data_IF_012606464963
#
_entry.id   IF_012606464963
#
_cell.length_a   1.000
_cell.length_b   1.000
_cell.length_c   1.000
_cell.angle_alpha   90.00
_cell.angle_beta   90.00
_cell.angle_gamma   90.00
#
_symmetry.space_group_name_H-M   'P 1'
#
loop_
_entity.id
_entity.type
_entity.pdbx_description
1 polymer ?
#
# COMPACT_ATOMS: atom_id res chain seq x y z
N UNK A 1 20.23 -33.73 -9.37
CA UNK A 1 19.80 -32.46 -9.70
C UNK A 1 18.38 -32.42 -8.43
N UNK A 2 18.92 -31.78 -7.65
CA UNK A 2 17.74 -31.31 -6.04
C UNK A 2 16.43 -30.81 -6.98
N UNK A 3 15.36 -30.96 -7.01
CA UNK A 3 14.03 -30.40 -7.05
C UNK A 3 13.98 -28.82 -6.75
N UNK A 4 15.22 -28.92 -5.85
CA UNK A 4 15.04 -27.07 -5.57
C UNK A 4 15.66 -26.13 -6.82
N UNK A 5 16.78 -26.75 -6.99
CA UNK A 5 17.90 -26.41 -8.02
C UNK A 5 17.06 -27.10 -9.48
N UNK A 6 16.35 -27.64 -9.47
CA UNK A 6 15.56 -27.34 -11.05
C UNK A 6 14.38 -26.70 -11.33
N UNK A 7 14.06 -25.97 -9.78
CA UNK A 7 13.32 -25.06 -10.12
C UNK A 7 11.40 -25.64 -9.42
N UNK A 8 11.63 -27.38 -9.88
CA UNK A 8 10.39 -28.01 -9.35
C UNK A 8 9.81 -27.71 -8.03
N UNK A 9 10.72 -27.15 -6.97
CA UNK A 9 9.94 -27.19 -5.63
C UNK A 9 10.99 -25.81 -5.17
N UNK A 10 9.65 -24.60 -4.56
CA UNK A 10 10.19 -23.97 -4.02
C UNK A 10 11.23 -23.73 -2.70
N UNK A 11 12.60 -23.29 -2.44
CA UNK A 11 13.28 -23.79 -1.31
C UNK A 11 12.43 -23.09 -0.24
N UNK A 12 12.50 -23.68 0.94
CA UNK A 12 11.93 -23.80 2.19
C UNK A 12 13.14 -22.42 3.33
N UNK A 13 12.15 -22.09 4.15
CA UNK A 13 13.07 -21.19 4.88
C UNK A 13 14.41 -22.02 5.64
N UNK A 14 14.08 -23.64 6.21
CA UNK A 14 14.94 -24.14 6.74
C UNK A 14 15.78 -24.57 6.16
N UNK A 15 15.41 -24.86 4.75
CA UNK A 15 16.59 -25.22 3.68
C UNK A 15 17.64 -23.80 3.81
N UNK A 16 17.20 -22.84 3.52
CA UNK A 16 18.20 -21.20 3.15
C UNK A 16 18.66 -21.34 4.58
N UNK A 17 18.31 -21.67 6.18
CA UNK A 17 19.51 -21.57 7.14
C UNK A 17 20.47 -22.69 7.18
N UNK A 18 20.00 -23.70 6.90
CA UNK A 18 20.95 -25.17 6.08
C UNK A 18 21.96 -24.62 5.21
N UNK A 19 21.43 -23.67 4.60
CA UNK A 19 22.64 -23.56 3.75
C UNK A 19 23.32 -22.41 3.95
N UNK A 20 23.19 -21.25 4.39
CA UNK A 20 24.10 -20.32 5.55
C UNK A 20 24.93 -21.36 6.26
N UNK A 21 24.50 -22.40 7.20
CA UNK A 21 25.40 -22.85 8.06
C UNK A 21 26.60 -23.66 6.85
N UNK A 22 26.01 -23.72 6.12
CA UNK A 22 26.90 -25.02 5.23
C UNK A 22 28.10 -23.98 4.74
N UNK A 23 28.08 -22.72 4.00
CA UNK A 23 28.71 -21.91 3.67
C UNK A 23 28.79 -20.20 4.58
N UNK A 24 29.69 -20.80 5.62
CA UNK A 24 29.42 -19.74 6.75
C UNK A 24 30.44 -18.36 6.47
N UNK A 25 30.85 -18.25 5.09
CA UNK A 25 31.49 -17.11 4.51
C UNK A 25 30.21 -16.42 3.66
N UNK A 26 29.09 -17.12 3.36
CA UNK A 26 28.27 -15.88 3.25
C UNK A 26 26.74 -15.96 4.28
N UNK A 27 27.47 -16.36 5.76
CA UNK A 27 26.13 -16.05 6.52
C UNK A 27 25.31 -15.18 6.00
N UNK A 28 23.87 -15.48 6.24
CA UNK A 28 22.71 -14.70 6.25
C UNK A 28 22.64 -14.63 4.81
N UNK A 29 23.23 -15.16 3.79
CA UNK A 29 22.85 -14.79 2.24
C UNK A 29 21.65 -15.30 1.87
N UNK A 30 21.63 -17.06 2.41
CA UNK A 30 20.46 -17.49 1.87
C UNK A 30 19.55 -17.29 2.35
N UNK A 31 19.18 -16.91 3.87
CA UNK A 31 17.65 -16.31 4.43
C UNK A 31 17.38 -15.09 4.29
N UNK A 32 18.44 -14.45 3.38
CA UNK A 32 17.69 -13.04 2.96
C UNK A 32 17.30 -13.25 1.61
N UNK A 33 18.08 -14.08 0.40
CA UNK A 33 17.83 -14.33 -0.73
C UNK A 33 15.90 -15.09 -0.58
N UNK A 34 16.14 -15.85 0.54
CA UNK A 34 14.95 -16.65 0.94
C UNK A 34 14.03 -15.80 1.06
N UNK A 35 13.96 -14.93 1.80
CA UNK A 35 12.97 -14.09 2.17
C UNK A 35 12.67 -12.71 0.83
N UNK A 36 13.57 -12.45 -0.10
CA UNK A 36 13.54 -11.72 -1.00
C UNK A 36 12.39 -12.64 -2.72
N UNK A 37 13.15 -13.88 -2.44
CA UNK A 37 12.45 -14.50 -3.33
C UNK A 37 10.85 -14.95 -2.97
N UNK A 38 10.39 -14.65 -1.19
CA UNK A 38 8.94 -15.33 -1.11
C UNK A 38 8.24 -13.68 -1.39
N UNK A 39 8.66 -12.63 -0.78
CA UNK A 39 8.31 -11.41 -1.02
C UNK A 39 7.87 -11.19 -2.90
N UNK A 40 8.78 -11.65 -3.32
CA UNK A 40 8.74 -11.19 -5.32
C UNK A 40 7.59 -12.28 -5.55
N UNK A 41 7.51 -13.57 -5.00
CA UNK A 41 6.53 -14.68 -5.40
C UNK A 41 5.28 -14.43 -4.60
N UNK A 42 5.06 -13.80 -3.61
CA UNK A 42 3.72 -13.30 -3.22
C UNK A 42 3.66 -11.99 -3.78
N UNK A 43 3.72 -11.00 -4.75
CA UNK A 43 3.29 -10.04 -5.62
C UNK A 43 2.90 -10.90 -7.02
N UNK A 44 2.10 -10.25 -7.18
CA UNK A 44 1.22 -10.75 -8.36
C UNK A 44 1.81 -10.66 -9.55
N UNK A 45 2.31 -11.56 -11.13
CA UNK A 45 2.86 -11.05 -11.87
C UNK A 45 2.48 -9.52 -12.31
N UNK A 46 1.92 -9.15 -12.51
CA UNK A 46 1.27 -8.07 -13.36
C UNK A 46 1.86 -7.03 -12.53
N UNK A 47 1.79 -7.42 -10.88
CA UNK A 47 2.09 -5.75 -10.22
C UNK A 47 3.90 -5.89 -10.06
N UNK A 48 4.27 -6.54 -10.29
CA UNK A 48 5.86 -6.69 -10.13
C UNK A 48 6.77 -5.92 -11.11
N UNK A 49 6.03 -5.42 -12.80
CA UNK A 49 6.74 -4.70 -13.54
C UNK A 49 6.01 -3.54 -13.50
N UNK A 50 5.16 -3.02 -12.58
CA UNK A 50 4.61 -1.68 -12.04
C UNK A 50 5.68 -1.16 -10.88
N UNK A 51 6.07 -2.37 -10.00
CA UNK A 51 7.15 -2.33 -8.89
C UNK A 51 8.53 -1.84 -9.15
N UNK A 52 8.80 -2.72 -10.48
CA UNK A 52 9.99 -2.04 -10.59
C UNK A 52 10.64 -0.79 -11.55
N UNK A 53 9.42 -0.48 -12.25
CA UNK A 53 9.20 1.37 -12.36
C UNK A 53 8.82 2.01 -11.23
N UNK A 54 8.33 1.73 -10.73
CA UNK A 54 8.20 2.57 -8.87
C UNK A 54 9.07 2.90 -8.42
N UNK A 55 9.87 2.17 -8.18
CA UNK A 55 11.61 1.61 -7.56
C UNK A 55 12.38 2.74 -8.32
N UNK A 56 12.83 3.19 -9.95
CA UNK A 56 13.08 4.21 -10.33
C UNK A 56 12.59 5.46 -10.35
N UNK A 57 11.38 5.42 -9.76
CA UNK A 57 10.47 6.83 -10.54
C UNK A 57 11.31 7.91 -9.78
N UNK A 58 11.15 9.16 -10.74
CA UNK A 58 11.04 10.63 -10.16
C UNK A 58 10.35 11.13 -9.49
N UNK A 59 9.31 10.65 -10.52
CA UNK A 59 7.68 11.20 -9.43
C UNK A 59 6.69 10.34 -9.69
N UNK A 60 5.86 10.12 -8.70
CA UNK A 60 4.37 9.15 -8.35
C UNK A 60 3.37 10.06 -8.44
N UNK A 61 1.86 9.78 -9.03
CA UNK A 61 0.85 10.52 -8.68
C UNK A 61 -0.20 9.09 -8.92
N UNK A 62 -0.38 9.20 -7.51
CA UNK A 62 -1.34 7.80 -7.31
C UNK A 62 -2.96 8.42 -6.85
N UNK A 63 -4.04 7.90 -7.57
CA UNK A 63 -5.43 7.72 -7.22
C UNK A 63 -6.02 6.29 -6.73
N UNK A 64 -6.36 6.45 -5.48
CA UNK A 64 -6.89 5.17 -5.36
C UNK A 64 -9.03 5.77 -4.58
N UNK A 65 -10.08 5.31 -4.96
CA UNK A 65 -11.29 5.80 -4.66
C UNK A 65 -11.30 4.88 -3.50
N UNK A 66 -11.12 3.84 -3.50
CA UNK A 66 -11.78 3.17 -2.04
C UNK A 66 -11.14 2.90 -1.10
N UNK A 67 -9.54 2.78 -1.23
CA UNK A 67 -8.75 2.07 -0.03
C UNK A 67 -7.76 2.95 -0.53
N UNK A 68 -7.29 3.66 0.86
CA UNK A 68 -5.71 3.96 0.90
C UNK A 68 -4.44 3.42 -0.09
N UNK A 69 -3.49 4.73 -0.47
CA UNK A 69 -2.69 3.31 -1.37
C UNK A 69 -1.39 2.83 -0.25
N UNK A 70 -1.43 1.33 -1.04
CA UNK A 70 0.01 0.37 0.03
C UNK A 70 0.75 1.38 0.47
N UNK A 71 1.38 2.25 -0.52
CA UNK A 71 2.88 3.21 0.33
C UNK A 71 2.26 3.92 1.67
N UNK A 72 1.01 4.19 1.96
CA UNK A 72 0.56 4.55 2.73
C UNK A 72 -0.23 3.77 4.17
N UNK A 73 -0.39 2.87 3.84
CA UNK A 73 -0.89 1.70 5.00
C UNK A 73 0.47 1.47 5.83
N UNK A 74 -0.72 1.66 6.95
CA UNK A 74 0.18 0.58 8.58
C UNK A 74 0.21 -0.38 8.10
N UNK A 75 0.97 -0.84 9.06
CA UNK A 75 0.82 -2.75 8.96
C UNK A 75 -0.29 -3.19 8.81
N UNK A 76 -1.23 -3.02 10.29
CA UNK A 76 -2.58 -3.43 10.72
C UNK A 76 -3.89 -2.86 9.34
N UNK A 77 -3.35 -2.09 8.82
CA UNK A 77 -4.84 -1.43 7.94
C UNK A 77 -4.56 -2.28 6.80
N UNK A 78 -2.71 -2.65 6.25
CA UNK A 78 -2.64 -3.34 5.13
C UNK A 78 -2.96 -5.30 5.18
N UNK A 79 -2.66 -5.44 6.42
CA UNK A 79 -3.29 -6.92 7.09
C UNK A 79 -4.85 -7.37 6.54
N UNK A 80 -5.28 -6.40 7.24
CA UNK A 80 -6.67 -6.58 6.76
C UNK A 80 -7.03 -6.30 5.59
N UNK A 81 -6.69 -5.59 4.79
CA UNK A 81 -7.18 -5.21 3.13
C UNK A 81 -6.41 -6.67 2.57
N UNK A 82 -5.34 -7.14 2.90
CA UNK A 82 -5.41 -8.40 2.01
C UNK A 82 -5.55 -9.27 2.53
N UNK A 83 -6.05 -9.86 4.15
CA UNK A 83 -7.03 -10.73 4.53
C UNK A 83 -8.26 -11.21 3.56
N UNK A 84 -8.77 -10.06 2.82
CA UNK A 84 -10.02 -9.58 2.80
C UNK A 84 -10.24 -10.73 1.59
N UNK A 85 -8.69 -11.02 0.86
CA UNK A 85 -9.12 -11.67 -0.36
C UNK A 85 -9.66 -13.45 -0.18
N UNK A 86 -10.44 -13.93 -0.83
CA UNK A 86 -11.16 -14.99 -0.87
C UNK A 86 -10.05 -16.50 -1.05
N UNK A 87 -9.91 -17.27 0.06
CA UNK A 87 -8.80 -18.30 0.12
C UNK A 87 -7.65 -17.64 0.24
N UNK A 88 -7.10 -16.94 0.38
CA UNK A 88 -5.71 -16.06 0.86
C UNK A 88 -5.40 -17.28 2.35
N UNK A 89 -4.27 -17.42 2.75
CA UNK A 89 -3.84 -17.80 3.50
C UNK A 89 -2.93 -16.73 4.46
N UNK A 90 -2.97 -17.44 6.12
CA UNK A 90 -1.94 -16.38 6.93
C UNK A 90 -0.40 -16.11 5.92
N UNK A 91 -0.05 -16.98 5.55
CA UNK A 91 1.40 -17.11 5.05
C UNK A 91 1.66 -16.26 3.95
N UNK A 92 0.23 -16.23 2.89
CA UNK A 92 0.28 -15.31 2.24
C UNK A 92 -0.19 -13.79 2.44
N UNK A 93 -0.63 -14.01 3.19
CA UNK A 93 -1.01 -12.58 3.83
C UNK A 93 0.00 -11.88 4.60
N UNK A 94 1.14 -12.82 5.07
CA UNK A 94 2.19 -12.35 5.97
C UNK A 94 3.69 -12.16 4.67
N UNK A 95 3.68 -12.63 3.46
CA UNK A 95 4.31 -12.43 2.60
C UNK A 95 4.36 -11.16 1.89
N UNK A 96 2.82 -11.18 1.52
CA UNK A 96 2.45 -9.49 0.62
C UNK A 96 2.44 -8.46 1.55
N UNK A 97 2.50 -8.75 3.03
CA UNK A 97 1.99 -7.63 3.92
C UNK A 97 3.63 -6.87 4.06
N UNK A 98 4.94 -8.03 4.65
CA UNK A 98 6.26 -8.06 3.97
C UNK A 98 6.74 -7.12 2.98
N UNK A 99 6.30 -7.96 1.72
CA UNK A 99 6.67 -6.80 0.51
C UNK A 99 5.76 -5.85 0.49
N UNK A 100 4.50 -5.51 0.92
CA UNK A 100 4.27 -4.14 1.31
C UNK A 100 4.86 -3.15 1.83
N UNK A 101 5.41 -3.36 3.12
CA UNK A 101 6.10 -2.74 4.39
C UNK A 101 7.53 -2.65 3.46
N UNK A 102 8.23 -3.37 2.82
CA UNK A 102 9.49 -3.47 2.29
C UNK A 102 9.35 -2.23 1.49
N UNK A 103 8.67 -2.13 0.55
CA UNK A 103 8.09 -1.13 -1.31
C UNK A 103 8.10 0.32 -0.54
N UNK A 104 7.17 0.54 0.82
CA UNK A 104 7.32 1.87 1.28
C UNK A 104 8.77 2.23 1.32
N UNK A 105 9.48 2.00 1.78
CA UNK A 105 11.33 2.50 2.06
C UNK A 105 11.47 3.20 0.60
N UNK A 106 10.72 3.61 -0.66
CA UNK A 106 10.94 4.29 -1.48
C UNK A 106 10.45 5.94 -0.81
N UNK A 107 9.65 5.85 -0.53
CA UNK A 107 8.98 7.58 0.27
C UNK A 107 9.92 8.19 1.03
N UNK A 108 10.99 7.08 1.47
CA UNK A 108 12.03 8.00 2.33
C UNK A 108 13.65 7.58 2.24
N UNK A 109 13.74 7.04 1.39
CA UNK A 109 15.40 6.55 0.65
C UNK A 109 15.85 7.73 0.58
N UNK A 110 17.71 7.48 0.59
CA UNK A 110 18.27 8.49 0.18
C UNK A 110 17.81 9.97 -0.53
N UNK A 111 17.51 9.14 -2.33
CA UNK A 111 16.92 9.93 -3.22
C UNK A 111 15.41 9.66 -3.21
N UNK A 112 14.35 10.55 -2.46
CA UNK A 112 12.85 9.41 -2.63
C UNK A 112 12.10 10.49 -3.80
N UNK A 113 11.31 9.91 -4.56
CA UNK A 113 10.47 10.66 -5.43
C UNK A 113 9.39 11.56 -5.08
N UNK A 114 9.41 12.37 -5.79
CA UNK A 114 8.31 13.51 -5.52
C UNK A 114 6.72 12.87 -5.66
N UNK A 115 6.53 12.61 -4.33
CA UNK A 115 5.03 11.68 -4.91
C UNK A 115 3.32 13.10 -4.50
N UNK A 116 3.00 12.44 -5.51
CA UNK A 116 1.16 12.90 -5.04
C UNK A 116 0.23 11.78 -5.24
N UNK A 117 -0.29 11.71 -3.65
CA UNK A 117 -1.57 11.14 -3.36
C UNK A 117 -2.83 11.89 -3.24
N UNK A 118 -3.66 11.52 -4.14
CA UNK A 118 -4.86 12.16 -4.05
C UNK A 118 -5.87 10.74 -3.00
N UNK A 119 -6.50 11.21 -2.02
CA UNK A 119 -7.10 9.92 -1.49
C UNK A 119 -8.85 10.55 -1.66
N UNK A 120 -9.87 9.94 -2.21
CA UNK A 120 -11.00 9.77 -1.83
C UNK A 120 -11.87 9.92 -0.32
N UNK A 121 -12.28 10.59 0.04
CA UNK A 121 -12.81 10.84 0.89
C UNK A 121 -13.39 9.59 1.96
N UNK A 122 -13.60 9.08 0.88
CA UNK A 122 -14.59 7.49 1.53
C UNK A 122 -14.21 6.48 1.65
N UNK A 123 -12.56 6.90 1.29
CA UNK A 123 -11.41 5.79 1.89
C UNK A 123 -11.12 6.34 3.62
N UNK A 124 -11.02 7.42 3.93
CA UNK A 124 -10.79 7.75 5.20
C UNK A 124 -12.00 7.24 6.04
N UNK A 125 -13.37 7.42 5.71
CA UNK A 125 -14.48 7.23 6.14
C UNK A 125 -15.01 5.49 6.24
N UNK A 126 -14.32 5.08 5.53
CA UNK A 126 -14.51 3.36 5.34
C UNK A 126 -13.71 2.47 6.58
N UNK A 127 -14.52 1.84 7.62
CA UNK A 127 -14.01 1.13 8.87
C UNK A 127 -13.57 0.05 8.47
N UNK A 128 -12.16 -0.35 8.78
CA UNK A 128 -11.32 -1.41 7.94
C UNK A 128 -11.15 -1.81 9.70
N UNK A 129 -11.63 -3.34 9.85
CA UNK A 129 -11.57 -3.73 11.16
C UNK A 129 -11.81 -3.02 12.31
N UNK A 130 -11.44 -1.97 12.72
CA UNK A 130 -11.93 -1.58 13.81
C UNK A 130 -11.84 0.29 14.14
N UNK A 131 -11.93 1.23 15.08
CA UNK A 131 -11.73 2.68 15.14
C UNK A 131 -10.19 2.78 15.53
N UNK A 132 -9.79 1.86 16.29
CA UNK A 132 -8.64 1.76 16.72
C UNK A 132 -7.22 1.49 15.49
N UNK A 133 -7.45 0.93 14.83
CA UNK A 133 -6.47 0.58 13.02
C UNK A 133 -7.26 1.98 12.38
N UNK A 134 -8.18 2.50 11.84
CA UNK A 134 -8.67 3.42 11.58
C UNK A 134 -7.99 5.07 12.22
N UNK A 135 -7.96 4.59 13.45
CA UNK A 135 -6.95 6.09 14.03
C UNK A 135 -5.28 6.11 13.82
N UNK A 136 -4.61 4.87 14.37
CA UNK A 136 -3.32 4.77 13.81
C UNK A 136 -3.22 5.05 12.13
N UNK A 137 -4.04 4.59 11.34
CA UNK A 137 -4.21 4.66 9.93
C UNK A 137 -3.97 6.36 9.44
N UNK A 138 -4.98 6.80 10.28
CA UNK A 138 -5.07 8.36 9.85
C UNK A 138 -3.80 9.24 10.07
N UNK A 139 -3.17 8.69 11.48
CA UNK A 139 -2.30 9.63 12.22
C UNK A 139 -1.26 9.35 11.29
N UNK A 140 -0.86 8.21 11.23
CA UNK A 140 0.22 7.80 10.11
C UNK A 140 0.22 9.01 8.90
N UNK A 141 -0.91 8.78 8.13
CA UNK A 141 -0.91 9.45 6.96
C UNK A 141 -0.53 10.59 7.40
N UNK A 142 -1.20 11.36 8.46
CA UNK A 142 -1.05 13.24 8.21
C UNK A 142 0.60 13.01 9.35
N UNK A 143 1.28 12.58 9.68
CA UNK A 143 2.46 12.30 10.11
C UNK A 143 3.49 12.02 8.30
N UNK A 144 2.70 11.02 7.11
CA UNK A 144 3.60 11.07 5.90
C UNK A 144 3.14 12.34 4.94
N UNK A 145 1.99 12.53 5.36
CA UNK A 145 1.97 14.43 4.41
C UNK A 145 2.74 15.03 4.90
N UNK A 146 3.45 15.46 6.03
CA UNK A 146 4.21 16.83 6.08
C UNK A 146 5.48 16.16 5.97
N UNK A 147 6.10 15.25 5.08
CA UNK A 147 7.25 14.78 4.34
C UNK A 147 7.55 15.80 3.21
N UNK A 148 8.70 16.88 2.71
CA UNK A 148 8.62 17.41 2.20
C UNK A 148 8.61 17.03 0.72
N UNK A 149 8.79 15.78 0.44
CA UNK A 149 8.58 14.98 -1.23
C UNK A 149 7.19 14.47 -1.25
N UNK A 150 6.71 14.97 -0.41
CA UNK A 150 4.97 14.16 -0.07
C UNK A 150 3.93 15.34 -0.43
N UNK A 151 3.08 15.33 -1.01
CA UNK A 151 1.61 15.89 -1.53
C UNK A 151 0.55 14.73 -1.04
N UNK A 152 -0.16 14.81 -0.15
CA UNK A 152 -1.72 13.95 0.13
C UNK A 152 -2.65 15.32 -0.25
N UNK A 153 -3.66 15.03 -0.95
CA UNK A 153 -4.51 15.69 -0.83
C UNK A 153 -6.15 14.65 -1.35
N UNK A 154 -7.14 15.34 -0.35
CA UNK A 154 -8.39 14.97 0.02
C UNK A 154 -9.01 15.20 -0.80
N UNK A 155 -10.12 14.35 -1.93
CA UNK A 155 -10.65 14.61 -2.44
C UNK A 155 -12.53 14.44 -1.80
N UNK A 156 -13.19 15.48 -2.05
CA UNK A 156 -14.47 15.27 -1.07
C UNK A 156 -15.32 14.33 -1.93
N UNK A 157 -16.33 13.91 -1.07
CA UNK A 157 -17.82 13.21 -1.28
C UNK A 157 -18.08 13.97 -2.67
N UNK A 158 -18.07 14.06 -3.41
CA UNK A 158 -18.56 14.52 -4.78
C UNK A 158 -18.60 13.54 -5.90
N UNK A 159 -19.37 13.73 -7.03
CA UNK A 159 -19.23 12.88 -8.50
C UNK A 159 -18.03 13.15 -8.79
N UNK A 160 -17.13 12.57 -9.64
CA UNK A 160 -15.84 12.80 -9.99
C UNK A 160 -15.27 11.55 -11.09
N UNK A 161 -14.41 12.49 -11.90
CA UNK A 161 -13.84 11.70 -12.75
C UNK A 161 -12.80 10.18 -12.47
N UNK A 162 -12.63 10.33 -11.11
CA UNK A 162 -11.77 9.46 -10.42
C UNK A 162 -12.80 7.56 -9.66
N UNK A 163 -14.50 8.21 -10.03
CA UNK A 163 -15.10 6.88 -9.55
C UNK A 163 -15.01 5.61 -9.89
N UNK A 164 -14.47 5.43 -11.30
CA UNK A 164 -14.40 4.07 -12.12
C UNK A 164 -13.31 3.42 -11.88
N UNK A 165 -12.11 3.82 -11.06
CA UNK A 165 -11.31 3.00 -10.80
C UNK A 165 -9.64 3.70 -10.39
N UNK A 166 -8.98 3.31 -9.17
CA UNK A 166 -8.04 3.75 -9.24
C UNK A 166 -6.58 3.14 -10.47
N UNK A 167 -5.47 4.12 -9.58
CA UNK A 167 -4.74 4.25 -10.94
C UNK A 167 -3.12 4.91 -10.42
N UNK A 168 -1.84 4.23 -10.28
CA UNK A 168 -0.93 4.66 -10.32
C UNK A 168 -0.05 5.18 -11.54
N UNK A 169 0.92 6.51 -11.61
CA UNK A 169 1.49 7.30 -12.64
C UNK A 169 3.48 7.25 -12.19
N UNK A 170 4.07 7.15 -12.44
CA UNK A 170 5.37 7.60 -12.67
C UNK A 170 5.68 8.81 -13.85
N UNK A 171 6.79 8.98 -14.14
CA UNK A 171 6.96 9.75 -15.68
C UNK A 171 6.97 9.36 -16.45
N UNK A 172 6.66 7.80 -16.42
CA UNK A 172 7.14 6.80 -17.60
C UNK A 172 6.39 5.39 -17.97
N UNK A 173 4.94 5.01 -16.94
CA UNK A 173 4.17 4.32 -17.18
C UNK A 173 3.45 4.87 -16.31
N UNK A 174 2.27 4.01 -16.56
CA UNK A 174 1.34 4.15 -15.90
C UNK A 174 0.34 2.52 -15.31
N UNK A 175 0.19 2.30 -14.10
CA UNK A 175 -0.64 1.12 -13.72
C UNK A 175 -1.76 1.39 -13.14
N UNK A 176 -2.73 0.22 -13.83
CA UNK A 176 -4.18 0.32 -13.57
C UNK A 176 -4.47 -1.36 -13.39
N UNK A 177 -5.04 -1.01 -11.93
CA UNK A 177 -5.48 -2.83 -11.46
C UNK A 177 -6.85 -3.21 -11.20
N UNK A 178 -7.07 -3.98 -11.96
CA UNK A 178 -8.53 -4.42 -11.08
C UNK A 178 -8.77 -5.88 -10.54
N UNK A 179 -10.43 -6.38 -10.25
CA UNK A 179 -9.82 -7.51 -9.29
C UNK A 179 -9.24 -8.69 -9.87
N UNK A 180 -8.88 -9.15 -10.84
CA UNK A 180 -8.55 -9.95 -11.23
C UNK A 180 -7.14 -9.95 -12.25
N UNK A 181 -7.00 -8.57 -12.33
CA UNK A 181 -5.67 -8.69 -13.22
C UNK A 181 -4.83 -6.88 -13.14
N UNK A 182 -3.45 -6.81 -13.17
CA UNK A 182 -3.25 -5.67 -12.94
C UNK A 182 -2.62 -5.36 -14.87
N UNK A 183 -2.77 -4.12 -15.33
CA UNK A 183 -1.53 -3.56 -16.20
C UNK A 183 -0.83 -2.66 -16.12
N UNK A 184 0.42 -2.64 -17.17
CA UNK A 184 1.35 -1.74 -17.28
C UNK A 184 1.09 -1.12 -18.80
N UNK A 185 1.00 0.14 -18.30
CA UNK A 185 1.24 1.28 -19.57
C UNK A 185 2.28 2.23 -19.94
N UNK A 186 3.06 1.99 -21.14
CA UNK A 186 4.10 2.37 -21.39
C UNK A 186 3.78 3.38 -22.44
N UNK A 187 2.62 3.40 -23.37
CA UNK A 187 2.70 4.46 -24.67
C UNK A 187 2.32 5.49 -24.26
N UNK A 188 2.61 6.78 -24.67
CA UNK A 188 2.47 8.13 -24.27
C UNK A 188 1.18 8.53 -24.49
N UNK A 189 0.29 8.41 -25.12
CA UNK A 189 -0.97 8.30 -25.26
C UNK A 189 -1.87 8.48 -23.69
N UNK A 190 -1.88 6.57 -23.60
CA UNK A 190 -2.56 6.57 -22.27
C UNK A 190 -1.94 7.04 -21.01
N UNK A 191 -0.88 7.51 -20.53
CA UNK A 191 0.01 8.11 -20.09
C UNK A 191 -0.94 9.61 -20.09
N UNK A 192 -0.76 9.90 -21.04
CA UNK A 192 -1.00 11.67 -20.75
C UNK A 192 -2.93 11.44 -20.72
N UNK A 193 -3.25 10.59 -20.98
CA UNK A 193 -5.18 10.96 -20.63
C UNK A 193 -4.95 10.99 -19.49
N UNK A 194 -4.20 9.23 -18.34
CA UNK A 194 -4.56 9.15 -17.00
C UNK A 194 -3.74 10.24 -16.36
N UNK A 195 -2.68 11.25 -17.06
CA UNK A 195 -1.98 12.25 -16.13
C UNK A 195 -3.74 13.57 -16.35
N UNK A 196 -4.00 13.56 -17.60
CA UNK A 196 -5.33 15.08 -17.52
C UNK A 196 -6.16 14.27 -16.28
N UNK A 197 -6.75 13.18 -15.98
CA UNK A 197 -7.33 12.99 -15.49
C UNK A 197 -7.23 13.07 -13.82
N UNK A 198 -5.76 12.92 -13.86
CA UNK A 198 -5.53 12.67 -11.92
C UNK A 198 -5.21 14.29 -11.95
N UNK A 199 -5.09 15.77 -13.11
CA UNK A 199 -4.95 16.91 -12.64
C UNK A 199 -6.40 16.98 -12.46
N UNK A 200 -7.45 16.22 -13.61
CA UNK A 200 -9.02 16.64 -13.26
C UNK A 200 -9.35 16.59 -11.68
N UNK A 201 -9.29 15.58 -11.48
CA UNK A 201 -9.07 15.18 -9.82
C UNK A 201 -8.66 15.95 -8.82
N UNK A 202 -7.23 16.43 -8.97
CA UNK A 202 -6.84 17.71 -8.04
C UNK A 202 -7.13 18.44 -8.27
N UNK A 203 -7.78 19.39 -9.02
CA UNK A 203 -8.80 20.50 -8.90
C UNK A 203 -9.95 20.58 -8.29
N UNK A 204 -9.99 19.23 -7.93
CA UNK A 204 -11.86 18.79 -6.98
C UNK A 204 -11.26 18.65 -5.63
N UNK A 205 -10.02 18.28 -5.62
CA UNK A 205 -9.75 18.01 -4.22
C UNK A 205 -8.89 19.23 -3.50
N UNK A 206 -8.94 19.23 -2.03
CA UNK A 206 -9.11 20.02 -1.07
C UNK A 206 -7.15 20.45 -1.22
N UNK A 207 -6.83 21.74 -0.69
CA UNK A 207 -5.82 22.36 -0.67
C UNK A 207 -4.66 21.17 0.47
N UNK A 208 -3.61 20.82 0.05
CA UNK A 208 -2.59 20.36 0.90
C UNK A 208 -2.89 20.33 2.35
N UNK A 209 -2.74 21.74 2.96
CA UNK A 209 -3.14 22.41 4.53
C UNK A 209 -4.45 22.00 4.77
N UNK A 210 -5.26 21.69 4.11
CA UNK A 210 -7.10 21.51 4.09
C UNK A 210 -7.44 20.28 4.54
N UNK A 211 -6.32 19.13 3.14
CA UNK A 211 -6.11 18.06 3.42
C UNK A 211 -5.50 17.62 4.68
N UNK A 212 -4.56 18.06 5.60
CA UNK A 212 -4.33 17.21 6.95
C UNK A 212 -4.76 17.71 7.53
N UNK A 213 -5.12 19.47 7.77
CA UNK A 213 -6.17 19.32 8.76
C UNK A 213 -7.55 18.22 8.97
N UNK A 214 -8.14 18.40 7.61
CA UNK A 214 -9.18 17.17 7.24
C UNK A 214 -8.82 15.64 7.79
N UNK A 215 -7.44 14.86 7.78
CA UNK A 215 -7.12 13.92 7.92
C UNK A 215 -6.72 14.01 9.85
N UNK A 216 -6.06 14.83 10.27
CA UNK A 216 -6.21 15.30 11.43
C UNK A 216 -7.63 14.89 12.00
N UNK A 217 -8.25 15.66 11.68
CA UNK A 217 -10.04 15.45 12.43
C UNK A 217 -10.24 14.33 11.94
N UNK A 218 -9.94 13.47 11.02
CA UNK A 218 -10.89 11.60 10.69
C UNK A 218 -10.02 10.88 11.76
N UNK A 219 -8.93 11.51 12.68
CA UNK A 219 -7.63 11.01 13.15
C UNK A 219 -8.60 10.91 14.66
N UNK A 220 -8.99 12.21 14.99
CA UNK A 220 -9.69 12.54 16.50
C UNK A 220 -11.05 12.00 16.30
N UNK A 221 -12.01 11.84 15.57
CA UNK A 221 -13.11 10.92 15.18
C UNK A 221 -13.20 9.48 15.44
N UNK A 222 -12.39 9.33 14.73
CA UNK A 222 -11.64 7.75 14.89
C UNK A 222 -12.10 7.19 16.63
N UNK A 223 -10.52 7.71 16.81
CA UNK A 223 -10.38 7.35 18.41
C UNK A 223 -11.52 7.91 19.36
N UNK A 224 -12.73 9.00 19.01
CA UNK A 224 -13.40 9.01 19.96
C UNK A 224 -14.57 7.84 19.58
N UNK A 225 -14.82 7.24 18.45
CA UNK A 225 -15.69 6.00 18.05
C UNK A 225 -15.19 5.05 18.84
N UNK A 226 -13.75 5.05 19.24
CA UNK A 226 -12.87 3.71 20.09
C UNK A 226 -13.51 3.69 21.17
N UNK A 227 -13.18 5.04 21.53
CA UNK A 227 -13.42 5.26 23.36
C UNK A 227 -14.63 4.60 23.85
N UNK A 228 -16.08 5.42 22.95
CA UNK A 228 -17.43 4.77 23.00
C UNK A 228 -17.48 3.44 22.83
N UNK A 229 -16.89 2.68 21.72
CA UNK A 229 -17.47 1.16 21.57
C UNK A 229 -16.70 0.67 22.84
N UNK A 230 -15.23 1.10 23.37
CA UNK A 230 -15.07 0.36 24.61
C UNK A 230 -16.18 0.60 25.92
N UNK A 231 -16.68 1.78 26.21
CA UNK A 231 -17.42 1.99 26.68
C UNK A 231 -18.49 1.20 27.12
N UNK A 232 -19.19 1.43 25.79
CA UNK A 232 -20.33 0.35 25.79
C UNK A 232 -19.93 -1.28 25.57
N UNK A 233 -19.33 -1.72 25.86
CA UNK A 233 -18.66 -3.09 25.83
C UNK A 233 -18.56 -3.46 27.59
N UNK A 234 -18.12 -2.44 28.58
CA UNK A 234 -18.29 -2.99 29.59
C UNK A 234 -19.44 -3.00 30.63
N UNK A 235 -20.60 -2.04 29.83
CA UNK A 235 -21.87 -2.11 30.29
C UNK A 235 -22.43 -3.58 30.59
N UNK A 236 -22.19 -4.67 29.20
CA UNK A 236 -23.36 -5.71 29.12
C UNK A 236 -22.29 -6.18 30.30
N UNK A 237 -22.45 -6.47 31.24
CA UNK A 237 -22.44 -8.20 32.53
C UNK A 237 -23.88 -8.85 31.82
N UNK A 238 -24.03 -9.91 32.26
CA UNK A 238 -24.58 -11.07 31.76
C UNK A 238 -25.42 -11.26 32.82
N UNK A 239 -26.80 -10.95 32.77
CA UNK A 239 -28.13 -11.40 33.58
C UNK A 239 -28.19 -13.17 33.76
#
# INVERSE_FOLDING_TARGET
>A
MSRIESGKRPATEIFAQLCDHAFPHRAGWFSEFYEESRTWIATPPWFRTYVSHEQRALTLRNWFPSLLDGLLQTEDYAREILAVSPGVTDDEVNARLAARMKRQAILTRDAPPAAWFLIDEAALRRLVRSPQVMAAQTAHLAAVARLPNITVQVVPLIAHAGLLCGFSLTERTAYVEIAVAGQVFEDAETIAGLLTRFDTLRNEALRASESLAFIERMCEEWKATGARAATRGTTAEPA
#
